data_IF_274829767992
#
_entry.id   IF_274829767992
#
_cell.length_a   1.000
_cell.length_b   1.000
_cell.length_c   1.000
_cell.angle_alpha   90.00
_cell.angle_beta   90.00
_cell.angle_gamma   90.00
#
_symmetry.space_group_name_H-M   'P 1'
#
loop_
_entity.id
_entity.type
_entity.pdbx_description
1 polymer ?
#
# COMPACT_ATOMS: atom_id res chain seq x y z
N UNK A 1 0.11 25.65 -49.07
CA UNK A 1 -0.90 24.70 -48.12
C UNK A 1 0.12 23.85 -46.92
N UNK A 2 1.56 22.74 -47.80
CA UNK A 2 2.01 22.12 -47.34
C UNK A 2 3.04 22.46 -46.11
N UNK A 3 3.21 23.31 -46.05
CA UNK A 3 4.27 24.25 -45.20
C UNK A 3 3.19 23.85 -44.07
N UNK A 4 2.01 24.39 -43.77
CA UNK A 4 1.50 24.82 -42.88
C UNK A 4 0.90 23.59 -42.23
N UNK A 5 0.56 22.70 -42.77
CA UNK A 5 0.34 21.04 -42.30
C UNK A 5 1.96 20.29 -41.99
N UNK A 6 3.36 20.73 -42.17
CA UNK A 6 3.96 20.44 -41.68
C UNK A 6 4.47 20.64 -40.04
N UNK A 7 3.86 22.18 -39.45
CA UNK A 7 4.12 22.72 -38.77
C UNK A 7 3.01 22.21 -37.52
N UNK A 8 1.61 22.17 -38.60
CA UNK A 8 1.12 21.84 -37.42
C UNK A 8 1.52 20.14 -36.46
N UNK A 9 1.45 19.14 -38.01
CA UNK A 9 2.13 17.91 -37.63
C UNK A 9 3.32 17.75 -36.36
N UNK A 10 4.07 18.79 -37.09
CA UNK A 10 4.79 18.80 -35.49
C UNK A 10 5.07 19.35 -34.46
N UNK A 11 4.02 20.15 -34.37
CA UNK A 11 3.70 21.09 -33.04
C UNK A 11 2.60 19.59 -32.16
N UNK A 12 2.30 18.76 -33.04
CA UNK A 12 1.08 17.83 -32.88
C UNK A 12 1.88 16.79 -31.84
N UNK A 13 3.10 16.21 -32.65
CA UNK A 13 4.02 15.32 -31.90
C UNK A 13 4.99 15.78 -30.90
N UNK A 14 5.34 17.09 -30.82
CA UNK A 14 5.84 17.56 -29.82
C UNK A 14 5.03 17.52 -28.29
N UNK A 15 3.54 17.88 -28.66
CA UNK A 15 2.55 17.76 -27.76
C UNK A 15 2.31 16.88 -27.41
N UNK A 16 2.47 15.73 -28.47
CA UNK A 16 2.62 14.20 -27.28
C UNK A 16 4.03 13.90 -26.70
N UNK A 17 4.83 14.02 -27.07
CA UNK A 17 6.25 13.70 -26.60
C UNK A 17 6.08 14.24 -25.30
N UNK A 18 6.20 15.45 -24.86
CA UNK A 18 5.68 16.50 -23.67
C UNK A 18 4.96 15.49 -22.99
N UNK A 19 3.31 15.09 -23.14
CA UNK A 19 2.39 14.29 -22.24
C UNK A 19 2.93 13.03 -21.77
N UNK A 20 3.53 12.41 -23.00
CA UNK A 20 4.78 11.05 -22.63
C UNK A 20 5.45 11.15 -21.23
N UNK A 21 6.44 11.89 -21.89
CA UNK A 21 7.10 12.40 -20.81
C UNK A 21 7.30 12.80 -19.46
N UNK A 22 5.76 13.81 -19.19
CA UNK A 22 5.54 14.18 -18.35
C UNK A 22 4.73 13.08 -17.57
N UNK A 23 3.94 11.91 -18.48
CA UNK A 23 3.17 10.86 -17.75
C UNK A 23 4.94 9.66 -16.82
N UNK A 24 5.51 9.33 -17.84
CA UNK A 24 6.76 8.86 -17.11
C UNK A 24 7.46 9.60 -15.92
N UNK A 25 7.59 11.07 -15.93
CA UNK A 25 7.85 11.89 -14.81
C UNK A 25 7.78 11.15 -13.47
N UNK A 26 5.85 11.40 -13.43
CA UNK A 26 4.82 11.43 -12.40
C UNK A 26 4.78 9.91 -12.01
N UNK A 27 4.99 8.83 -12.87
CA UNK A 27 5.01 7.39 -12.33
C UNK A 27 6.78 7.21 -11.79
N UNK A 28 7.69 8.08 -12.51
CA UNK A 28 8.56 7.64 -11.37
C UNK A 28 9.12 8.77 -10.22
N UNK A 29 8.38 9.47 -10.04
CA UNK A 29 8.23 10.15 -8.89
C UNK A 29 7.41 9.33 -7.63
N UNK A 30 6.09 8.29 -8.29
CA UNK A 30 5.87 7.80 -7.53
C UNK A 30 6.07 7.03 -6.99
N UNK A 31 6.65 6.53 -7.64
CA UNK A 31 7.59 5.06 -7.77
C UNK A 31 8.82 4.97 -6.57
N UNK A 32 9.39 6.12 -6.29
CA UNK A 32 10.93 7.23 -5.58
C UNK A 32 10.15 7.34 -4.26
N UNK A 33 9.04 8.21 -4.23
CA UNK A 33 8.10 8.55 -2.92
C UNK A 33 7.68 7.45 -2.40
N UNK A 34 7.20 5.85 -3.20
CA UNK A 34 6.78 5.23 -2.45
C UNK A 34 7.88 4.38 -2.25
N UNK A 35 8.83 4.26 -2.43
CA UNK A 35 10.00 3.96 -2.04
C UNK A 35 11.12 4.43 -0.37
N UNK A 36 10.66 5.67 -0.76
CA UNK A 36 11.00 5.83 0.48
C UNK A 36 10.09 6.19 1.66
N UNK A 37 8.78 5.92 1.57
CA UNK A 37 7.56 5.98 2.24
C UNK A 37 7.78 4.51 3.20
N UNK A 38 8.03 3.81 2.45
CA UNK A 38 8.70 2.11 2.89
C UNK A 38 9.56 2.02 3.98
N UNK A 39 10.62 2.85 3.03
CA UNK A 39 11.98 2.78 3.78
C UNK A 39 11.63 3.76 5.27
N UNK A 40 11.00 4.81 5.64
CA UNK A 40 10.85 5.60 6.55
C UNK A 40 10.01 4.75 7.79
N UNK A 41 8.55 4.07 7.31
CA UNK A 41 7.91 3.04 7.74
C UNK A 41 8.75 1.82 8.63
N UNK A 42 9.27 1.24 7.71
CA UNK A 42 10.49 0.20 8.37
C UNK A 42 11.51 0.60 9.29
N UNK A 43 11.86 1.84 9.11
CA UNK A 43 12.97 2.44 10.01
C UNK A 43 12.19 2.68 11.41
N UNK A 44 11.02 2.65 11.85
CA UNK A 44 10.46 2.96 12.83
C UNK A 44 10.56 1.59 13.49
N UNK A 45 11.40 1.84 14.84
CA UNK A 45 11.25 0.69 15.67
C UNK A 45 9.83 1.29 16.61
N UNK A 46 9.44 0.37 17.29
CA UNK A 46 8.14 0.15 17.77
C UNK A 46 8.27 0.22 19.30
N UNK A 47 7.95 0.99 20.17
CA UNK A 47 8.08 1.61 21.41
C UNK A 47 9.59 2.01 21.41
N UNK A 48 9.88 1.95 20.99
CA UNK A 48 11.25 2.74 21.26
C UNK A 48 11.60 4.53 20.31
N UNK A 49 11.22 4.39 19.31
CA UNK A 49 10.79 5.58 18.35
C UNK A 49 10.08 6.60 19.12
N UNK A 50 10.92 8.21 18.86
CA UNK A 50 10.07 8.78 19.96
C UNK A 50 9.15 9.84 19.42
N UNK A 51 8.79 10.67 20.01
CA UNK A 51 7.67 11.94 19.43
C UNK A 51 8.77 12.76 18.09
N UNK A 52 10.01 13.03 18.35
CA UNK A 52 10.87 13.65 17.44
C UNK A 52 10.71 13.04 16.16
N UNK A 53 10.96 11.72 16.26
CA UNK A 53 11.05 10.42 14.83
C UNK A 53 9.61 10.75 14.10
N UNK A 54 9.07 10.69 14.68
CA UNK A 54 7.41 10.97 14.46
C UNK A 54 7.03 12.38 13.93
N UNK A 55 7.68 13.47 14.60
CA UNK A 55 7.18 14.43 13.68
C UNK A 55 8.01 14.42 12.64
N UNK A 56 8.95 14.57 12.59
CA UNK A 56 9.82 14.40 11.26
C UNK A 56 9.26 13.52 10.22
N UNK A 57 8.81 12.48 9.91
CA UNK A 57 7.78 11.87 9.57
C UNK A 57 6.47 12.27 9.01
N UNK A 58 5.52 13.26 10.40
CA UNK A 58 4.46 14.39 9.81
C UNK A 58 5.05 14.79 9.18
N UNK A 59 6.65 16.14 8.95
CA UNK A 59 6.51 17.12 8.43
C UNK A 59 6.91 16.88 6.90
N UNK A 60 7.80 15.57 6.87
CA UNK A 60 8.44 15.16 5.49
C UNK A 60 6.67 14.94 4.76
N UNK A 61 5.87 14.31 5.04
CA UNK A 61 4.99 13.22 4.42
C UNK A 61 3.65 14.33 4.50
N UNK A 62 3.73 15.50 5.54
CA UNK A 62 2.54 16.45 4.88
C UNK A 62 1.91 16.26 4.00
N UNK A 63 2.59 16.78 2.68
CA UNK A 63 1.52 16.97 1.85
C UNK A 63 1.17 16.46 1.08
N UNK A 64 0.79 15.02 1.71
CA UNK A 64 0.34 13.49 0.82
C UNK A 64 -0.33 13.03 2.58
N UNK A 65 -1.08 13.69 3.44
CA UNK A 65 -1.01 13.05 4.61
C UNK A 65 -2.03 13.65 5.71
N UNK A 66 -2.73 12.95 6.59
CA UNK A 66 -3.65 13.69 7.04
C UNK A 66 -3.07 13.55 8.55
N UNK A 67 -3.07 14.33 9.82
CA UNK A 67 -3.44 14.23 11.29
C UNK A 67 -4.41 13.52 11.97
N UNK A 68 -4.90 13.81 12.71
CA UNK A 68 -5.98 13.16 13.63
C UNK A 68 -6.42 14.55 14.30
N UNK A 69 -7.16 15.22 14.29
CA UNK A 69 -7.55 16.53 15.02
C UNK A 69 -7.29 16.93 16.32
N UNK A 70 -6.53 16.01 17.23
CA UNK A 70 -5.58 16.17 18.32
C UNK A 70 -4.61 15.80 18.05
N UNK A 71 -3.65 15.70 17.48
CA UNK A 71 -2.09 14.64 16.78
C UNK A 71 -1.78 15.66 17.72
N UNK A 72 -0.77 14.87 19.14
CA UNK A 72 -0.05 15.78 20.13
C UNK A 72 1.09 14.67 20.26
N UNK A 73 1.86 14.85 21.10
CA UNK A 73 3.04 14.07 21.84
C UNK A 73 2.16 12.94 22.74
N UNK A 74 1.14 13.01 23.47
CA UNK A 74 0.06 12.50 24.05
C UNK A 74 -0.61 11.01 22.85
N UNK A 75 -1.50 11.30 21.99
CA UNK A 75 -2.13 11.16 21.26
C UNK A 75 -1.92 11.14 19.85
N UNK A 76 -1.00 10.49 19.21
CA UNK A 76 -1.49 10.76 17.26
C UNK A 76 -1.95 10.06 16.29
N UNK A 77 -2.54 9.97 15.46
CA UNK A 77 -2.85 9.12 14.09
C UNK A 77 -2.22 10.38 13.44
N UNK A 78 -1.12 9.81 12.54
CA UNK A 78 -1.01 10.15 11.28
C UNK A 78 -1.27 9.12 9.99
N UNK A 79 -1.71 9.25 8.74
CA UNK A 79 -1.78 8.87 7.33
C UNK A 79 -1.19 9.44 6.28
N UNK A 80 -0.70 8.64 5.56
CA UNK A 80 -0.42 9.53 4.51
C UNK A 80 -0.96 8.33 2.94
N UNK A 81 -1.40 9.42 2.18
CA UNK A 81 -2.02 8.14 0.77
C UNK A 81 -1.09 8.78 -0.22
N UNK A 82 -0.50 7.81 -0.83
CA UNK A 82 0.20 8.15 -2.27
C UNK A 82 -1.01 7.55 -3.31
N UNK A 83 -1.63 8.11 -3.89
CA UNK A 83 -2.48 7.06 -5.47
C UNK A 83 -2.14 7.54 -6.40
N UNK A 84 -2.19 6.93 -7.53
CA UNK A 84 -1.87 7.31 -8.78
C UNK A 84 -3.33 6.66 -9.10
N UNK A 85 -3.95 8.30 -9.57
CA UNK A 85 -5.07 8.59 -10.08
C UNK A 85 -5.04 8.53 -11.81
N UNK A 86 -5.53 7.45 -12.30
CA UNK A 86 -5.73 7.78 -13.91
C UNK A 86 -7.00 9.04 -13.97
N UNK A 87 -6.27 10.09 -14.86
CA UNK A 87 -7.14 11.23 -14.99
C UNK A 87 -8.87 10.86 -15.38
N UNK A 88 -9.41 11.19 -14.47
CA UNK A 88 -11.10 10.75 -14.79
C UNK A 88 -11.58 11.37 -16.10
N UNK A 89 -10.77 11.81 -16.98
CA UNK A 89 -10.68 12.52 -18.64
C UNK A 89 -10.48 11.56 -19.60
N UNK A 90 -10.24 10.21 -19.39
CA UNK A 90 -9.51 9.36 -19.99
C UNK A 90 -11.10 9.10 -20.73
N UNK A 91 -12.65 8.84 -19.44
CA UNK A 91 -13.83 8.00 -19.48
C UNK A 91 -14.39 9.30 -20.58
N UNK A 92 -14.22 10.18 -20.99
CA UNK A 92 -15.05 11.34 -21.37
C UNK A 92 -15.04 11.29 -22.80
N UNK A 93 -13.31 11.36 -23.05
CA UNK A 93 -13.19 11.69 -24.29
C UNK A 93 -12.52 10.63 -25.28
N UNK A 94 -12.55 9.07 -24.24
CA UNK A 94 -12.96 8.01 -25.36
C UNK A 94 -13.95 7.77 -26.03
N UNK A 95 -15.13 8.32 -26.09
CA UNK A 95 -16.23 7.65 -26.49
C UNK A 95 -16.00 7.89 -28.40
N UNK A 96 -15.75 8.86 -28.81
CA UNK A 96 -15.90 9.15 -30.37
C UNK A 96 -14.68 9.03 -31.50
N UNK A 97 -13.11 9.38 -30.14
CA UNK A 97 -11.81 9.31 -30.95
C UNK A 97 -11.47 7.63 -30.55
N UNK A 98 -11.65 7.20 -30.13
CA UNK A 98 -11.82 5.51 -29.19
C UNK A 98 -10.51 4.79 -29.97
N UNK A 99 -10.68 4.37 -30.68
CA UNK A 99 -10.01 2.98 -31.45
C UNK A 99 -8.27 3.32 -31.71
N UNK A 100 -8.10 4.03 -32.51
CA UNK A 100 -6.85 4.29 -32.98
C UNK A 100 -6.09 5.30 -31.15
N UNK A 101 -6.54 5.90 -30.87
CA UNK A 101 -6.05 6.66 -29.52
C UNK A 101 -6.12 5.90 -28.31
N UNK A 102 -6.78 5.02 -27.66
CA UNK A 102 -7.08 3.78 -27.13
C UNK A 102 -6.14 2.92 -26.73
N UNK A 103 -5.61 2.44 -28.59
CA UNK A 103 -4.28 1.32 -28.38
C UNK A 103 -2.87 2.32 -28.02
N UNK A 104 -3.04 3.54 -29.06
CA UNK A 104 -1.48 3.92 -28.81
C UNK A 104 -1.47 4.37 -27.15
N UNK A 105 -2.59 4.97 -26.90
CA UNK A 105 -2.90 5.51 -25.02
C UNK A 105 -2.28 4.62 -24.08
N UNK A 106 -3.01 3.32 -24.62
CA UNK A 106 -2.81 2.23 -23.34
C UNK A 106 -1.68 1.13 -23.88
N UNK A 107 -0.37 1.70 -24.94
CA UNK A 107 0.52 1.56 -25.20
C UNK A 107 1.64 2.03 -24.64
N UNK A 108 1.08 3.81 -24.83
CA UNK A 108 2.60 4.73 -24.05
C UNK A 108 1.90 5.10 -23.18
N UNK A 109 0.83 5.08 -22.32
CA UNK A 109 0.63 5.20 -20.81
C UNK A 109 0.11 4.04 -20.35
N UNK A 110 0.30 2.77 -20.50
CA UNK A 110 -0.07 1.30 -19.81
C UNK A 110 -1.02 0.96 -19.48
N UNK A 111 -1.06 -0.23 -18.57
CA UNK A 111 -2.19 -0.63 -18.40
C UNK A 111 -3.26 0.14 -17.54
N UNK A 112 -4.36 0.18 -17.48
CA UNK A 112 -5.91 0.52 -16.68
C UNK A 112 -5.23 0.36 -15.06
N UNK A 113 -4.25 0.10 -14.45
CA UNK A 113 -3.93 -0.30 -13.43
C UNK A 113 -4.14 1.03 -12.35
N UNK A 114 -4.89 1.10 -11.51
CA UNK A 114 -4.98 2.15 -10.40
C UNK A 114 -4.18 1.37 -9.37
N UNK A 115 -2.80 2.39 -8.70
CA UNK A 115 -2.04 1.72 -7.57
C UNK A 115 -2.49 2.80 -6.25
N UNK A 116 -2.87 2.38 -5.22
CA UNK A 116 -3.06 3.18 -3.63
C UNK A 116 -2.12 2.67 -3.01
N UNK A 117 -1.94 3.73 -2.13
CA UNK A 117 -0.40 3.07 -0.93
C UNK A 117 -0.68 3.85 0.33
N UNK A 118 -1.16 3.31 0.97
CA UNK A 118 -1.80 4.20 2.67
C UNK A 118 -0.58 3.80 3.70
N UNK A 119 0.29 4.69 3.86
CA UNK A 119 1.31 4.00 5.58
C UNK A 119 0.35 5.13 6.55
N UNK A 120 0.56 4.50 7.19
CA UNK A 120 -0.18 5.17 9.20
C UNK A 120 1.12 4.91 10.12
N UNK A 121 1.52 5.74 11.26
CA UNK A 121 1.51 5.68 12.44
C UNK A 121 0.86 6.23 13.89
N UNK A 122 1.03 5.43 14.45
CA UNK A 122 0.36 5.82 15.86
C UNK A 122 1.36 6.04 16.76
N UNK A 123 1.06 7.15 17.39
CA UNK A 123 2.24 8.20 18.14
C UNK A 123 1.18 7.60 19.90
N UNK A 124 1.19 6.84 21.13
CA UNK A 124 1.07 6.72 22.35
C UNK A 124 1.84 7.55 23.07
N UNK A 125 2.14 8.12 24.49
CA UNK A 125 2.79 9.15 25.16
C UNK A 125 3.63 9.05 24.77
N UNK A 126 4.26 9.82 23.70
CA UNK A 126 5.86 10.05 23.06
C UNK A 126 6.42 9.41 22.34
N UNK A 127 5.40 7.71 22.05
CA UNK A 127 5.91 6.43 21.51
C UNK A 127 5.45 6.18 20.64
N UNK A 128 6.43 5.71 19.44
CA UNK A 128 5.00 5.28 17.95
C UNK A 128 5.22 3.45 18.87
N UNK A 129 3.92 3.49 19.14
CA UNK A 129 2.96 2.29 18.69
C UNK A 129 2.78 1.02 18.04
N UNK A 130 2.21 2.26 17.00
CA UNK A 130 1.64 1.26 15.41
C UNK A 130 2.40 1.96 14.37
N UNK A 131 2.16 1.10 13.20
CA UNK A 131 2.81 1.34 11.84
C UNK A 131 1.96 0.49 11.12
N UNK A 132 1.75 1.07 9.83
CA UNK A 132 1.03 0.37 8.93
C UNK A 132 1.72 0.80 7.62
N UNK A 133 1.71 -0.44 6.42
CA UNK A 133 1.96 -0.14 5.28
C UNK A 133 0.37 -1.06 4.31
N UNK A 134 -0.09 -0.40 3.52
CA UNK A 134 -1.41 -1.05 2.70
C UNK A 134 -0.90 -0.55 1.16
N UNK A 135 -0.75 -1.34 0.51
CA UNK A 135 -0.89 -1.12 -1.08
C UNK A 135 -2.02 -1.96 -1.71
N UNK A 136 -2.68 -1.20 -2.62
CA UNK A 136 -3.74 -1.54 -3.07
C UNK A 136 -3.34 -1.22 -4.67
N UNK A 137 -3.52 -2.19 -5.46
CA UNK A 137 -3.43 -2.58 -6.89
C UNK A 137 -4.54 -2.83 -7.49
N UNK A 138 -5.49 -2.24 -8.45
CA UNK A 138 -6.67 -2.64 -9.05
C UNK A 138 -6.49 -2.92 -10.35
N UNK A 139 -6.50 -4.06 -10.92
CA UNK A 139 -6.27 -4.49 -12.56
C UNK A 139 -7.93 -4.73 -13.37
N UNK A 140 -7.32 -5.20 -14.46
CA UNK A 140 -8.74 -4.92 -15.78
C UNK A 140 -8.23 -6.59 -15.86
N UNK A 141 -8.95 -7.21 -15.57
CA UNK A 141 -8.85 -9.26 -16.19
C UNK A 141 -9.71 -8.82 -17.66
N UNK A 142 -9.21 -8.57 -18.75
CA UNK A 142 -9.83 -9.11 -19.84
C UNK A 142 -10.70 -9.57 -20.37
N UNK A 143 -10.20 -10.76 -20.05
CA UNK A 143 -11.11 -12.13 -20.33
C UNK A 143 -12.56 -11.87 -19.62
N UNK A 144 -12.68 -11.83 -18.48
CA UNK A 144 -14.14 -11.55 -17.72
C UNK A 144 -14.41 -10.19 -17.18
N UNK A 145 -13.89 -9.23 -18.10
CA UNK A 145 -14.16 -8.03 -17.72
C UNK A 145 -14.31 -7.41 -16.99
N UNK A 146 -14.10 -8.14 -16.01
CA UNK A 146 -13.73 -7.68 -14.49
C UNK A 146 -12.85 -7.01 -13.72
N UNK A 147 -12.81 -6.10 -13.13
CA UNK A 147 -11.48 -5.63 -11.86
C UNK A 147 -11.75 -6.14 -11.13
N UNK A 148 -10.25 -6.45 -10.58
CA UNK A 148 -9.63 -7.88 -8.95
C UNK A 148 -8.91 -6.68 -8.47
N UNK A 149 -8.70 -6.32 -7.31
CA UNK A 149 -7.73 -5.30 -6.15
C UNK A 149 -6.73 -7.04 -6.16
N UNK A 150 -5.71 -6.09 -5.80
CA UNK A 150 -4.43 -7.23 -5.53
C UNK A 150 -4.20 -5.81 -4.02
N UNK A 151 -3.84 -6.83 -3.12
CA UNK A 151 -4.00 -5.90 -1.73
C UNK A 151 -2.99 -6.95 -0.98
N UNK A 152 -1.62 -5.82 -0.68
CA UNK A 152 -0.91 -6.14 0.48
C UNK A 152 -1.13 -5.50 1.78
N UNK A 153 -1.12 -5.84 2.63
CA UNK A 153 -1.01 -5.19 4.15
C UNK A 153 0.30 -5.35 5.06
N UNK A 154 0.85 -4.58 5.81
CA UNK A 154 1.17 -4.86 6.69
C UNK A 154 1.04 -4.24 8.21
N UNK A 155 0.25 -4.52 9.21
CA UNK A 155 0.05 -3.52 10.22
C UNK A 155 0.06 -3.90 11.09
N UNK A 156 0.58 -3.00 12.59
CA UNK A 156 0.41 -3.28 13.85
C UNK A 156 -1.12 -3.81 14.82
N UNK A 157 -1.25 -4.70 15.39
CA UNK A 157 -2.44 -5.08 15.42
C UNK A 157 -2.35 -5.14 17.18
N UNK A 158 -3.23 -5.13 18.48
CA UNK A 158 -2.70 -5.05 19.78
C UNK A 158 -2.98 -7.26 20.26
N UNK A 159 -3.25 -8.03 18.79
CA UNK A 159 -3.09 -9.23 18.83
C UNK A 159 -3.23 -9.85 17.47
N UNK A 160 -2.06 -10.86 17.11
CA UNK A 160 -2.81 -11.19 16.20
C UNK A 160 -3.33 -12.50 16.25
N UNK A 161 -4.18 -12.87 16.77
CA UNK A 161 -5.38 -13.36 16.38
C UNK A 161 -6.58 -13.04 16.57
N UNK A 162 -6.59 -11.23 16.33
CA UNK A 162 -8.08 -11.13 16.32
C UNK A 162 -8.51 -11.43 14.92
N UNK A 163 -8.16 -12.11 13.73
CA UNK A 163 -8.44 -12.41 12.89
C UNK A 163 -9.17 -13.28 12.45
N UNK A 164 -10.80 -14.18 13.13
CA UNK A 164 -11.29 -15.56 13.36
C UNK A 164 -10.70 -16.32 12.23
N UNK A 165 -9.77 -16.67 11.25
CA UNK A 165 -9.34 -17.55 10.51
C UNK A 165 -8.09 -18.17 10.36
N UNK A 166 -7.34 -16.98 11.06
CA UNK A 166 -5.81 -17.46 11.02
C UNK A 166 -4.66 -18.17 11.45
N UNK A 167 -4.45 -19.35 11.63
CA UNK A 167 -3.16 -19.84 11.77
C UNK A 167 -1.94 -19.51 12.52
N UNK A 168 -2.06 -18.43 13.76
CA UNK A 168 -0.42 -18.43 13.94
C UNK A 168 0.47 -19.05 14.61
N UNK A 169 1.24 -18.58 13.12
CA UNK A 169 2.79 -19.40 13.49
C UNK A 169 3.39 -19.16 14.81
N UNK A 170 3.17 -17.55 14.83
CA UNK A 170 3.81 -16.66 15.80
C UNK A 170 3.41 -16.15 17.02
N UNK A 171 3.47 -16.17 18.48
CA UNK A 171 2.92 -15.69 18.78
C UNK A 171 2.96 -14.02 19.09
N UNK A 172 3.74 -13.30 17.79
CA UNK A 172 4.18 -12.10 18.22
C UNK A 172 3.73 -11.44 16.90
N UNK A 173 3.23 -12.17 15.77
CA UNK A 173 2.60 -12.13 14.53
C UNK A 173 2.40 -13.58 13.61
N UNK A 174 1.49 -12.98 12.73
CA UNK A 174 0.75 -13.61 11.91
C UNK A 174 0.85 -13.16 10.23
N UNK A 175 0.59 -14.39 9.32
CA UNK A 175 0.63 -13.83 8.07
C UNK A 175 -0.44 -14.96 7.38
N UNK A 176 -1.07 -13.83 6.33
CA UNK A 176 -2.02 -15.05 5.93
C UNK A 176 -2.45 -14.27 4.18
N UNK A 177 -3.59 -15.09 3.90
CA UNK A 177 -3.66 -14.69 2.19
C UNK A 177 -5.66 -14.99 2.52
N UNK A 178 -5.95 -14.04 1.78
CA UNK A 178 -7.74 -13.84 1.36
C UNK A 178 -8.97 -14.52 1.92
N UNK A 179 -8.97 -13.79 3.16
CA UNK A 179 -10.13 -13.95 4.12
C UNK A 179 -11.43 -13.23 3.48
N UNK A 180 -12.30 -13.35 2.84
CA UNK A 180 -14.23 -13.11 2.89
C UNK A 180 -13.88 -12.28 1.54
N UNK A 181 -12.55 -12.53 0.80
CA UNK A 181 -12.60 -11.62 -1.13
C UNK A 181 -13.00 -12.83 -1.73
N UNK A 182 -14.12 -13.09 -2.62
CA UNK A 182 -14.08 -14.06 -4.13
C UNK A 182 -13.36 -13.30 -4.79
N UNK A 183 -13.38 -12.14 -5.13
CA UNK A 183 -12.83 -11.32 -6.55
C UNK A 183 -11.41 -10.79 -6.38
N UNK A 184 -10.46 -11.19 -5.05
CA UNK A 184 -9.16 -10.60 -5.09
C UNK A 184 -8.22 -11.42 -4.65
N UNK A 185 -6.93 -11.20 -4.86
CA UNK A 185 -5.74 -11.60 -4.47
C UNK A 185 -5.28 -10.24 -3.08
N UNK A 186 -5.51 -11.64 -1.78
CA UNK A 186 -4.73 -10.33 -0.95
C UNK A 186 -3.84 -11.32 0.10
N UNK A 187 -2.66 -10.37 0.81
CA UNK A 187 -1.68 -10.99 1.43
C UNK A 187 -1.66 -9.85 2.68
N UNK A 188 -1.66 -10.51 4.14
CA UNK A 188 -1.46 -9.33 4.97
C UNK A 188 -0.37 -10.18 6.29
N UNK A 189 0.26 -9.15 7.07
CA UNK A 189 0.86 -9.13 8.00
C UNK A 189 0.84 -8.58 8.98
N UNK A 190 0.16 -9.17 10.05
CA UNK A 190 -0.42 -8.94 11.21
C UNK A 190 0.91 -8.94 12.59
N UNK A 191 1.06 -7.97 13.41
CA UNK A 191 2.43 -7.63 14.23
C UNK A 191 2.16 -7.25 15.77
N UNK A 192 2.31 -7.91 16.62
CA UNK A 192 2.38 -7.16 17.85
C UNK A 192 3.52 -5.81 17.91
N UNK A 193 3.36 -4.79 18.73
CA UNK A 193 4.73 -3.54 18.96
C UNK A 193 5.86 -4.88 19.27
N UNK A 194 5.44 -5.62 19.97
CA UNK A 194 6.63 -6.29 20.62
C UNK A 194 7.61 -7.53 19.48
N UNK A 195 7.09 -7.38 18.52
CA UNK A 195 7.74 -8.24 17.29
C UNK A 195 8.93 -8.10 17.22
N UNK A 196 9.95 -9.25 17.00
CA UNK A 196 11.49 -8.65 16.61
C UNK A 196 11.42 -7.37 15.01
N UNK A 197 11.73 -6.38 15.34
CA UNK A 197 11.81 -5.41 14.23
C UNK A 197 12.57 -5.68 13.33
N UNK A 198 13.56 -6.26 13.29
CA UNK A 198 14.48 -6.87 11.86
C UNK A 198 13.70 -7.90 11.25
N UNK A 199 12.75 -9.21 11.80
CA UNK A 199 12.04 -9.76 11.49
C UNK A 199 10.93 -9.36 10.60
N UNK A 200 9.71 -8.50 11.13
CA UNK A 200 8.85 -7.58 10.93
C UNK A 200 9.41 -6.43 9.35
N UNK A 201 10.39 -5.94 9.76
CA UNK A 201 10.95 -5.62 8.91
C UNK A 201 11.52 -5.82 7.20
N UNK A 202 11.94 -7.41 7.63
CA UNK A 202 12.14 -8.03 6.37
C UNK A 202 11.07 -8.62 5.92
N UNK A 203 9.56 -9.18 6.71
CA UNK A 203 8.27 -9.81 6.08
C UNK A 203 7.64 -8.59 5.60
N UNK A 204 7.93 -7.03 6.05
CA UNK A 204 7.50 -5.56 5.51
C UNK A 204 8.11 -5.57 4.19
N UNK A 205 9.15 -6.29 3.49
CA UNK A 205 9.44 -5.79 2.31
C UNK A 205 8.46 -6.22 0.66
N UNK A 206 8.15 -5.29 0.72
CA UNK A 206 7.01 -4.72 -0.64
C UNK A 206 7.69 -4.64 -1.69
N UNK A 207 7.84 -5.34 -2.50
CA UNK A 207 7.95 -5.26 -4.44
C UNK A 207 7.27 -4.26 -4.59
N UNK A 208 8.12 -3.01 -5.32
CA UNK A 208 7.25 -1.41 -5.87
C UNK A 208 7.38 -1.96 -6.95
N UNK A 209 8.36 -2.51 -7.79
CA UNK A 209 9.10 -2.32 -9.16
C UNK A 209 7.49 -3.03 -10.24
N UNK A 210 6.87 -4.40 -9.25
CA UNK A 210 5.74 -4.59 -10.49
C UNK A 210 4.50 -3.38 -10.29
N UNK A 211 4.82 -2.58 -9.99
CA UNK A 211 3.75 -1.21 -9.93
C UNK A 211 4.25 -0.57 -11.42
N UNK A 212 5.05 -0.71 -12.49
CA UNK A 212 6.07 -0.07 -12.98
C UNK A 212 5.87 -0.50 -14.24
N UNK A 213 5.13 -1.46 -14.56
CA UNK A 213 4.81 -1.94 -16.27
C UNK A 213 4.97 -2.26 -16.88
N UNK A 214 6.95 -3.47 -16.34
CA UNK A 214 7.56 -4.47 -17.15
C UNK A 214 7.17 -5.54 -16.52
N UNK A 215 6.87 -6.04 -15.16
CA UNK A 215 6.70 -6.88 -14.46
C UNK A 215 4.86 -6.23 -13.71
N UNK A 216 3.99 -6.93 -14.32
CA UNK A 216 2.60 -7.05 -13.62
C UNK A 216 3.00 -7.61 -12.37
N UNK A 217 2.48 -7.01 -11.35
CA UNK A 217 1.77 -7.95 -10.36
C UNK A 217 0.95 -8.93 -10.36
N UNK A 218 0.59 -10.16 -10.81
CA UNK A 218 -0.05 -11.33 -10.69
C UNK A 218 -0.72 -12.05 -9.37
N UNK A 219 0.58 -11.81 -8.42
CA UNK A 219 0.12 -12.82 -7.69
C UNK A 219 0.46 -12.16 -5.89
N UNK A 220 0.49 -12.88 -4.88
CA UNK A 220 1.03 -12.24 -3.18
C UNK A 220 2.42 -12.27 -3.27
N UNK A 221 3.13 -13.19 -4.32
CA UNK A 221 4.75 -13.17 -4.07
C UNK A 221 5.39 -12.15 -4.60
N UNK A 222 4.62 -11.47 -5.97
CA UNK A 222 4.89 -10.25 -6.36
C UNK A 222 5.13 -9.13 -5.95
N UNK A 223 4.07 -8.95 -5.00
CA UNK A 223 4.16 -7.43 -3.64
C UNK A 223 5.05 -8.11 -2.38
N UNK A 224 4.84 -9.16 -1.79
CA UNK A 224 4.99 -9.59 -0.77
C UNK A 224 5.85 -10.72 -0.08
N UNK A 225 7.24 -10.50 -1.07
CA UNK A 225 7.94 -12.10 -1.45
C UNK A 225 8.43 -13.05 -0.38
N UNK A 226 8.64 -12.24 0.64
CA UNK A 226 9.13 -12.77 1.90
C UNK A 226 8.36 -13.10 3.17
N UNK A 227 7.03 -12.46 2.94
CA UNK A 227 6.13 -13.07 3.52
C UNK A 227 5.57 -14.18 3.34
N UNK A 228 4.90 -14.27 2.02
CA UNK A 228 4.24 -15.73 1.07
C UNK A 228 5.49 -16.70 1.54
N UNK A 229 6.85 -16.63 1.32
CA UNK A 229 7.89 -17.17 1.88
C UNK A 229 7.94 -18.23 3.16
N UNK A 230 8.04 -17.40 3.58
CA UNK A 230 7.19 -17.70 5.36
C UNK A 230 6.12 -18.50 5.61
N UNK A 231 5.04 -17.85 5.19
CA UNK A 231 3.86 -18.97 5.34
C UNK A 231 3.94 -20.26 4.33
N UNK A 232 4.98 -20.01 3.21
CA UNK A 232 4.64 -21.63 2.52
C UNK A 232 5.19 -22.46 3.89
N UNK A 233 6.60 -21.82 4.23
CA UNK A 233 7.07 -23.02 4.96
C UNK A 233 6.77 -23.39 6.23
N UNK A 234 5.19 -22.87 6.72
CA UNK A 234 5.03 -23.05 8.09
C UNK A 234 3.50 -23.80 7.75
N UNK A 235 3.09 -23.99 6.15
CA UNK A 235 2.02 -24.58 5.47
C UNK A 235 1.98 -25.81 5.95
N UNK A 236 2.98 -26.51 5.92
CA UNK A 236 3.04 -27.93 5.98
C UNK A 236 3.11 -28.28 7.63
N UNK A 237 3.48 -28.10 8.48
CA UNK A 237 3.58 -27.79 9.60
C UNK A 237 2.35 -27.43 10.91
N UNK A 238 1.31 -27.63 10.44
CA UNK A 238 0.12 -27.19 10.91
C UNK A 238 -0.29 -27.82 12.35
N UNK A 239 0.75 -28.10 13.13
CA UNK A 239 0.20 -28.14 14.83
C UNK A 239 -0.43 -27.04 15.65
N UNK A 240 -1.89 -27.45 16.23
CA UNK A 240 -2.38 -26.36 16.98
C UNK A 240 -1.71 -25.83 18.24
N UNK A 241 -0.70 -24.58 17.96
CA UNK A 241 0.48 -24.63 19.36
C UNK A 241 -0.70 -23.02 19.76
N UNK A 242 -1.23 -23.17 21.06
CA UNK A 242 -1.80 -22.27 21.44
C UNK A 242 -0.38 -21.14 21.77
N UNK A 243 -0.24 -20.28 20.83
CA UNK A 243 0.86 -19.33 21.77
C UNK A 243 0.46 -18.26 22.58
N UNK A 244 0.80 -18.43 24.06
CA UNK A 244 0.79 -17.57 25.02
C UNK A 244 1.34 -15.70 24.44
N UNK A 245 0.55 -15.06 23.12
CA UNK A 245 0.87 -14.12 23.38
C UNK A 245 1.31 -12.93 24.08
N UNK A 246 1.92 -12.34 24.39
CA UNK A 246 2.34 -10.94 25.35
C UNK A 246 0.94 -10.09 25.01
N UNK A 247 0.82 -9.68 25.23
CA UNK A 247 -0.87 -9.03 25.28
C UNK A 247 -0.11 -7.69 25.89
N UNK A 248 -0.55 -6.89 24.81
CA UNK A 248 -0.34 -5.29 26.02
C UNK A 248 -1.22 -5.35 26.67
N UNK A 249 -1.13 -5.45 28.04
CA UNK A 249 -1.78 -5.25 29.39
C UNK A 249 -2.53 -3.94 29.38
N UNK A 250 -2.36 -2.89 29.28
CA UNK A 250 -2.88 -1.67 28.79
C UNK A 250 -4.29 -1.81 28.24
N UNK A 251 -5.24 -1.86 28.81
CA UNK A 251 -6.42 -1.80 28.33
C UNK A 251 -6.90 -0.60 27.32
N UNK A 252 -6.14 0.72 27.36
CA UNK A 252 -6.55 1.98 26.92
C UNK A 252 -5.70 1.77 25.63
N UNK A 253 -4.20 1.41 25.76
CA UNK A 253 -3.99 1.11 24.56
C UNK A 253 -4.21 0.20 23.36
N UNK A 254 -5.03 -0.91 24.02
CA UNK A 254 -5.82 -2.37 23.29
C UNK A 254 -6.81 -0.95 22.32
N UNK A 255 -7.65 -0.40 23.12
CA UNK A 255 -8.87 0.11 22.70
C UNK A 255 -8.63 0.99 21.37
N UNK A 256 -7.21 2.01 21.72
CA UNK A 256 -7.02 3.11 20.51
C UNK A 256 -6.48 2.42 19.68
N UNK A 257 -5.38 1.20 19.35
CA UNK A 257 -4.73 0.55 18.30
C UNK A 257 -6.43 -0.02 17.39
N UNK A 258 -7.10 -0.74 18.00
CA UNK A 258 -8.56 -1.30 17.37
C UNK A 258 -8.99 -0.11 16.85
N UNK A 259 -9.73 0.74 17.80
CA UNK A 259 -10.57 1.84 17.28
C UNK A 259 -10.31 2.51 15.95
N UNK A 260 -8.67 2.60 15.79
CA UNK A 260 -7.91 3.36 14.69
C UNK A 260 -8.09 2.79 13.49
N UNK A 261 -7.65 1.08 13.42
CA UNK A 261 -7.42 0.41 12.52
C UNK A 261 -8.55 0.06 11.83
N UNK A 262 -10.40 0.17 12.57
CA UNK A 262 -11.00 -0.34 12.12
C UNK A 262 -11.81 0.71 11.26
N UNK A 263 -11.41 1.80 11.47
CA UNK A 263 -11.67 3.20 10.89
C UNK A 263 -10.73 3.27 9.43
N UNK A 264 -9.65 2.89 9.47
CA UNK A 264 -8.65 2.87 8.09
C UNK A 264 -9.55 2.07 7.06
N UNK A 265 -10.02 0.72 7.34
CA UNK A 265 -10.08 -0.33 6.68
C UNK A 265 -12.02 -0.37 5.90
N UNK A 266 -13.16 0.55 6.34
CA UNK A 266 -14.19 1.03 6.35
C UNK A 266 -13.80 1.94 5.22
N UNK A 267 -12.55 2.68 5.09
CA UNK A 267 -12.32 3.31 3.23
C UNK A 267 -12.01 2.70 2.19
N UNK A 268 -11.62 1.62 2.21
CA UNK A 268 -10.74 0.66 1.65
C UNK A 268 -11.99 -0.19 0.37
N UNK A 269 -13.66 -0.14 1.84
CA UNK A 269 -14.31 -1.01 1.14
C UNK A 269 -15.48 -0.07 -0.03
N UNK A 270 -15.17 0.40 -0.55
CA UNK A 270 -15.54 1.57 -1.64
C UNK A 270 -15.00 1.69 -2.58
#
# INVERSE_FOLDING_TARGET
MLRALKIAGIAVLLLLAITITAVHIQEYRLEQNTAELLADIRGIDLGKSDWNRAQKFIERWKPWGRASENCSTADCYFSVTLSQSTPPYQASLTRKLAFLTRAVLQHAFGKDDAADIRASITVIDGKIWGRGLILGITKYHAADKQRYPIIAEARTVDSPQSNLIVETYHPEFSIGGPAGCTICIAGWLSYTPFADSATISRLMDFRLDCLHRQVACDDREDIMPAATAFDAQFAGNKKEVQPKAKSITDSYLRRKLTDRVMADQRKLEF
#
